data_IF_359675347822
#
_entry.id   IF_359675347822
#
_cell.length_a   1.000
_cell.length_b   1.000
_cell.length_c   1.000
_cell.angle_alpha   90.00
_cell.angle_beta   90.00
_cell.angle_gamma   90.00
#
_symmetry.space_group_name_H-M   'P 1'
#
loop_
_entity.id
_entity.type
_entity.pdbx_description
1 polymer ?
#
# COMPACT_ATOMS: atom_id res chain seq x y z
N UNK A 1 10.48 16.04 4.19
CA UNK A 1 9.88 14.55 4.31
C UNK A 1 8.69 15.10 5.65
N UNK A 2 7.47 14.41 5.10
CA UNK A 2 6.44 14.45 6.29
C UNK A 2 5.88 13.25 6.37
N UNK A 3 5.85 12.68 7.90
CA UNK A 3 4.66 11.34 7.68
C UNK A 3 3.34 11.67 7.84
N UNK A 4 2.03 11.01 7.27
CA UNK A 4 0.85 11.51 7.37
C UNK A 4 0.54 10.04 7.10
N UNK A 5 -1.26 9.84 7.23
CA UNK A 5 -2.18 8.84 6.89
C UNK A 5 -2.47 8.96 5.25
N UNK A 6 -2.45 7.92 4.85
CA UNK A 6 -2.68 7.91 3.45
C UNK A 6 -3.96 8.16 3.13
N UNK A 7 -4.26 8.69 2.04
CA UNK A 7 -5.55 9.50 1.35
C UNK A 7 -5.78 8.84 -0.20
N UNK A 8 -6.96 8.86 -0.83
CA UNK A 8 -6.98 8.12 -1.72
C UNK A 8 -5.78 9.04 -3.60
N UNK A 9 -6.10 10.23 -3.00
CA UNK A 9 -5.22 10.73 -3.86
C UNK A 9 -3.57 10.11 -3.86
N UNK A 10 -3.27 9.95 -2.63
CA UNK A 10 -1.69 9.43 -2.72
C UNK A 10 -1.62 7.87 -3.57
N UNK A 11 -2.87 7.41 -3.64
CA UNK A 11 -2.87 5.70 -4.23
C UNK A 11 -1.69 6.02 -6.18
N UNK A 12 -1.78 6.66 -6.23
CA UNK A 12 -0.63 6.66 -7.71
C UNK A 12 0.67 6.52 -7.72
N UNK A 13 0.84 7.53 -6.49
CA UNK A 13 2.49 7.66 -6.22
C UNK A 13 2.75 6.33 -4.84
N UNK A 14 1.78 5.92 -4.32
CA UNK A 14 2.33 4.69 -3.78
C UNK A 14 2.14 3.62 -4.89
N UNK A 15 1.65 3.49 -5.73
CA UNK A 15 1.59 2.15 -7.24
C UNK A 15 3.10 2.28 -7.75
N UNK A 16 3.35 3.48 -7.83
CA UNK A 16 4.75 4.13 -8.43
C UNK A 16 5.94 3.43 -7.66
N UNK A 17 6.11 3.70 -6.21
CA UNK A 17 7.03 2.98 -4.96
C UNK A 17 6.60 2.05 -5.23
N UNK A 18 5.68 1.06 -4.96
CA UNK A 18 5.57 -0.68 -5.10
C UNK A 18 5.87 -0.78 -6.38
N UNK A 19 5.61 -0.50 -7.50
CA UNK A 19 5.92 -1.45 -8.65
C UNK A 19 7.53 -0.96 -9.11
N UNK A 20 8.09 0.15 -8.69
CA UNK A 20 9.55 0.45 -8.29
C UNK A 20 10.47 -1.00 -7.88
N UNK A 21 9.72 -1.28 -6.59
CA UNK A 21 10.63 -2.18 -5.60
C UNK A 21 10.05 -3.63 -6.53
N UNK A 22 9.00 -3.72 -6.69
CA UNK A 22 8.63 -4.84 -7.28
C UNK A 22 9.51 -5.61 -8.76
N UNK A 23 9.73 -4.15 -9.25
CA UNK A 23 10.65 -4.56 -10.51
C UNK A 23 12.31 -4.75 -10.60
N UNK A 24 12.70 -4.34 -9.22
CA UNK A 24 13.78 -5.05 -8.54
C UNK A 24 14.26 -6.55 -8.26
N UNK A 25 12.91 -6.99 -7.87
CA UNK A 25 12.71 -7.95 -7.45
C UNK A 25 12.11 -9.25 -8.35
N UNK A 26 11.26 -8.90 -8.81
CA UNK A 26 10.87 -9.60 -10.10
C UNK A 26 10.67 -8.92 -11.74
N UNK A 27 11.55 -9.15 -12.31
CA UNK A 27 11.54 -7.96 -13.83
C UNK A 27 10.31 -8.50 -14.32
N UNK A 28 9.87 -6.96 -15.22
CA UNK A 28 8.40 -6.92 -16.01
C UNK A 28 7.49 -7.14 -15.09
N UNK A 29 7.20 -7.04 -14.12
CA UNK A 29 6.31 -7.38 -13.20
C UNK A 29 5.55 -5.82 -12.74
N UNK A 30 4.57 -5.85 -13.01
CA UNK A 30 3.56 -4.56 -12.09
C UNK A 30 2.38 -4.87 -11.66
N UNK A 31 2.14 -4.22 -10.65
CA UNK A 31 0.53 -4.13 -10.01
C UNK A 31 0.02 -3.46 -10.49
N UNK A 32 -1.69 -4.02 -10.74
CA UNK A 32 -2.57 -2.75 -10.87
C UNK A 32 -2.92 -2.16 -9.82
N UNK A 33 -3.48 -0.66 -10.12
CA UNK A 33 -4.14 0.39 -9.61
C UNK A 33 -5.57 -0.11 -8.26
N UNK A 34 -5.97 -1.08 -9.07
CA UNK A 34 -7.12 -2.28 -8.28
C UNK A 34 -6.86 -2.60 -7.35
N UNK A 35 -5.72 -3.74 -8.12
CA UNK A 35 -5.23 -4.39 -7.09
C UNK A 35 -4.69 -3.86 -5.84
N UNK A 36 -3.90 -3.15 -6.00
CA UNK A 36 -3.27 -2.28 -4.93
C UNK A 36 -4.28 -1.73 -4.15
N UNK A 37 -5.45 -0.93 -4.78
CA UNK A 37 -6.62 -0.22 -3.84
C UNK A 37 -7.29 -1.26 -3.34
N UNK A 38 -7.58 -2.45 -3.58
CA UNK A 38 -8.34 -3.48 -2.78
C UNK A 38 -7.96 -3.84 -1.98
N UNK A 39 -6.64 -4.30 -1.93
CA UNK A 39 -5.11 -4.77 -0.74
C UNK A 39 -4.89 -3.97 0.00
N UNK A 40 -5.18 -2.52 0.01
CA UNK A 40 -5.00 -1.52 1.45
C UNK A 40 -6.57 -1.75 2.15
N UNK A 41 -7.76 -2.10 1.41
CA UNK A 41 -8.79 -2.12 2.31
C UNK A 41 -9.13 -3.42 2.99
N UNK A 42 -8.45 -4.54 2.47
CA UNK A 42 -8.66 -6.14 2.38
C UNK A 42 -7.98 -6.97 2.16
N UNK A 43 -7.45 -8.29 2.69
CA UNK A 43 -6.36 -8.89 2.10
C UNK A 43 -6.69 -10.22 1.32
N UNK A 44 -7.37 -9.84 -0.26
CA UNK A 44 -8.25 -11.09 -0.61
C UNK A 44 -7.89 -11.94 -1.37
N UNK A 45 -6.29 -12.22 -1.15
CA UNK A 45 -5.11 -13.12 -1.05
C UNK A 45 -5.50 -14.23 -0.20
N UNK A 46 -6.37 -14.09 1.04
CA UNK A 46 -6.59 -14.77 1.87
C UNK A 46 -7.78 -15.82 1.79
N UNK A 47 -7.76 -17.50 2.28
CA UNK A 47 -9.03 -18.27 2.03
C UNK A 47 -9.86 -17.84 3.10
N UNK A 48 -9.84 -17.33 4.85
CA UNK A 48 -10.27 -16.12 5.12
C UNK A 48 -9.84 -15.08 5.18
N UNK A 49 -10.45 -14.05 4.42
CA UNK A 49 -9.94 -12.48 4.44
C UNK A 49 -10.23 -12.05 6.00
N UNK A 50 -9.44 -11.69 6.45
CA UNK A 50 -8.87 -10.66 7.49
C UNK A 50 -9.61 -10.85 8.58
N UNK A 51 -10.07 -12.42 9.30
CA UNK A 51 -10.51 -12.79 10.01
C UNK A 51 -10.60 -12.31 11.75
N UNK A 52 -8.78 -11.48 11.81
CA UNK A 52 -8.57 -10.85 13.06
C UNK A 52 -8.32 -9.71 13.25
N UNK A 53 -8.30 -8.77 11.62
CA UNK A 53 -7.85 -8.05 11.80
C UNK A 53 -9.00 -6.86 12.06
N UNK A 54 -8.80 -5.78 12.88
CA UNK A 54 -9.57 -5.41 13.84
C UNK A 54 -9.57 -3.79 13.25
N UNK A 55 -8.14 -3.59 12.55
CA UNK A 55 -8.01 -1.97 11.99
C UNK A 55 -6.81 -2.44 11.21
N UNK A 56 -7.02 -1.06 10.04
CA UNK A 56 -6.13 -0.74 8.94
C UNK A 56 -5.12 0.44 8.93
N UNK A 57 -4.45 0.60 8.92
CA UNK A 57 -3.65 2.25 8.28
C UNK A 57 -2.84 2.06 7.46
N UNK A 58 -2.34 3.24 6.98
CA UNK A 58 -0.73 3.14 5.59
C UNK A 58 -0.53 4.44 6.18
N UNK A 59 0.69 4.73 6.59
CA UNK A 59 1.07 5.68 6.87
C UNK A 59 1.94 6.22 5.34
N UNK A 60 2.24 7.46 5.22
CA UNK A 60 3.11 7.81 4.01
C UNK A 60 3.86 8.81 4.29
N UNK A 61 5.57 8.43 3.71
CA UNK A 61 5.95 9.52 4.08
C UNK A 61 6.61 10.29 2.75
N UNK A 62 5.83 11.47 2.46
CA UNK A 62 6.15 12.21 1.53
C UNK A 62 7.11 13.62 1.65
N UNK A 63 7.44 14.04 0.26
CA UNK A 63 8.82 14.94 0.32
C UNK A 63 7.34 15.66 -0.76
N UNK A 64 7.15 17.06 -0.89
CA UNK A 64 6.76 17.56 -1.71
C UNK A 64 5.42 16.84 -2.37
N UNK A 65 5.46 16.47 -3.44
CA UNK A 65 4.08 15.45 -4.21
C UNK A 65 5.15 14.34 -4.67
N UNK A 66 6.02 13.87 -4.44
CA UNK A 66 6.95 13.13 -4.05
C UNK A 66 6.75 11.53 -2.82
N UNK A 67 6.35 10.36 -3.02
CA UNK A 67 6.27 9.68 -1.89
C UNK A 67 7.80 8.60 -2.07
N UNK A 68 7.94 8.91 -0.89
CA UNK A 68 9.55 7.89 -0.16
C UNK A 68 9.30 6.68 -0.05
N UNK A 69 8.27 6.77 1.09
CA UNK A 69 8.08 5.40 1.76
C UNK A 69 6.65 4.90 1.88
N UNK A 70 6.07 4.36 2.07
CA UNK A 70 5.21 3.57 2.94
C UNK A 70 5.10 2.59 3.72
N UNK A 71 3.81 2.52 5.06
CA UNK A 71 4.09 0.98 6.22
C UNK A 71 2.27 1.08 5.92
N UNK A 72 1.86 -0.32 5.41
CA UNK A 72 0.97 -1.03 5.51
C UNK A 72 0.76 -1.85 6.95
N UNK A 73 -0.09 -1.12 8.09
CA UNK A 73 -0.15 -1.77 9.62
C UNK A 73 -1.77 -2.93 9.52
N UNK A 74 -1.53 -3.29 10.32
CA UNK A 74 -2.78 -4.41 10.69
C UNK A 74 -2.68 -4.53 12.35
N UNK A 75 -3.69 -3.90 12.85
CA UNK A 75 -4.20 -3.88 14.29
C UNK A 75 -4.85 -5.62 14.34
N UNK A 76 -4.54 -6.56 14.94
CA UNK A 76 -5.16 -7.76 15.59
C UNK A 76 -6.03 -7.49 17.15
N UNK A 77 -6.78 -8.38 16.74
CA UNK A 77 -7.33 -8.07 18.46
C UNK A 77 -9.02 -9.27 18.28
#
# INVERSE_FOLDING_TARGET
MRVRPYEHTHLPALLDLVNLHLTAVVPGWALPEAFLAEHLTRNTGEFVTDPWVVERATLCALEGHRMLAAAHLLRYG
#
